data_IF_913744773369
#
_entry.id   IF_913744773369
#
_cell.length_a   1.000
_cell.length_b   1.000
_cell.length_c   1.000
_cell.angle_alpha   90.00
_cell.angle_beta   90.00
_cell.angle_gamma   90.00
#
_symmetry.space_group_name_H-M   'P 1'
#
loop_
_entity.id
_entity.type
_entity.pdbx_description
1 polymer ?
#
# COMPACT_ATOMS: atom_id res chain seq x y z
N UNK A 1 32.39 90.92 -1.54
CA UNK A 1 30.69 91.01 -1.30
C UNK A 1 30.74 89.54 -2.07
N UNK A 2 29.19 89.81 -1.52
CA UNK A 2 28.75 88.52 -1.47
C UNK A 2 28.77 86.78 -2.22
N UNK A 3 28.70 85.67 -2.09
CA UNK A 3 28.25 84.72 -1.53
C UNK A 3 27.83 83.48 -2.52
N UNK A 4 27.88 82.53 -2.16
CA UNK A 4 27.18 81.43 -2.41
C UNK A 4 26.53 80.68 -3.79
N UNK A 5 26.87 79.67 -3.93
CA UNK A 5 26.16 78.27 -4.58
C UNK A 5 26.59 77.20 -5.51
N UNK A 6 26.20 76.27 -4.59
CA UNK A 6 26.44 75.00 -5.22
C UNK A 6 25.62 74.64 -6.35
N UNK A 7 26.29 73.30 -7.18
CA UNK A 7 25.56 71.98 -8.29
C UNK A 7 26.76 70.96 -8.20
N UNK A 8 26.90 70.41 -7.17
CA UNK A 8 26.45 68.27 -7.29
C UNK A 8 26.67 67.79 -8.54
N UNK A 9 27.86 66.28 -8.48
CA UNK A 9 27.84 65.42 -9.32
C UNK A 9 27.06 65.06 -9.93
N UNK A 10 27.17 64.83 -11.15
CA UNK A 10 25.96 63.14 -11.69
C UNK A 10 27.44 62.25 -12.91
N UNK A 11 28.07 61.66 -12.48
CA UNK A 11 28.65 60.72 -13.40
C UNK A 11 27.39 59.53 -13.72
N UNK A 12 27.45 58.92 -14.62
CA UNK A 12 26.34 58.03 -14.89
C UNK A 12 27.02 56.76 -15.46
N UNK A 13 27.40 55.57 -14.07
CA UNK A 13 28.04 54.68 -14.90
C UNK A 13 27.09 53.76 -15.37
N UNK A 14 28.04 52.81 -16.23
CA UNK A 14 26.84 51.96 -16.71
C UNK A 14 27.41 50.85 -15.98
N UNK A 15 26.33 50.16 -15.41
CA UNK A 15 26.61 48.80 -14.57
C UNK A 15 26.22 47.52 -16.06
N UNK A 16 27.47 46.32 -16.11
CA UNK A 16 26.88 45.17 -17.07
C UNK A 16 25.94 44.53 -16.46
N UNK A 17 24.93 44.13 -17.65
CA UNK A 17 23.87 43.00 -16.63
C UNK A 17 24.23 41.81 -17.15
N UNK A 18 24.60 41.11 -16.07
CA UNK A 18 24.64 39.97 -16.43
C UNK A 18 23.34 39.03 -15.86
N UNK A 19 23.36 38.00 -16.97
CA UNK A 19 22.15 37.14 -16.87
C UNK A 19 22.47 36.42 -15.83
N UNK A 20 21.95 36.15 -14.84
CA UNK A 20 21.61 35.45 -13.51
C UNK A 20 20.45 34.34 -14.56
N UNK A 21 21.11 33.08 -15.33
CA UNK A 21 20.17 31.97 -16.02
C UNK A 21 19.62 31.30 -14.90
N UNK A 22 18.36 31.50 -14.39
CA UNK A 22 18.06 30.28 -13.31
C UNK A 22 17.84 29.55 -13.80
N UNK A 23 18.89 27.78 -13.70
CA UNK A 23 18.88 26.61 -13.83
C UNK A 23 17.47 26.28 -12.87
N UNK A 24 16.33 25.80 -13.11
CA UNK A 24 15.02 25.39 -12.75
C UNK A 24 16.09 23.74 -12.54
N UNK A 25 16.37 23.26 -11.41
CA UNK A 25 16.56 22.29 -11.60
C UNK A 25 15.57 21.39 -10.88
N UNK A 26 14.22 20.73 -12.17
CA UNK A 26 13.76 20.05 -11.33
C UNK A 26 13.70 19.06 -10.89
N UNK A 27 13.51 19.48 -9.44
CA UNK A 27 13.65 17.65 -8.97
C UNK A 27 12.66 16.31 -9.36
N UNK A 28 13.31 15.49 -9.43
CA UNK A 28 12.38 14.13 -9.41
C UNK A 28 11.78 13.99 -8.79
N UNK A 29 10.29 14.22 -9.81
CA UNK A 29 8.89 13.68 -8.43
C UNK A 29 9.14 12.06 -8.26
N UNK A 30 9.33 12.13 -6.85
CA UNK A 30 8.87 10.81 -6.18
C UNK A 30 7.71 10.01 -6.56
N UNK A 31 7.88 9.10 -7.34
CA UNK A 31 6.66 8.22 -8.08
C UNK A 31 5.94 7.75 -6.52
N UNK A 32 4.93 8.51 -6.44
CA UNK A 32 3.99 8.60 -5.03
C UNK A 32 3.50 6.79 -4.63
N UNK A 33 3.95 6.54 -3.27
CA UNK A 33 3.99 5.15 -2.99
C UNK A 33 2.58 5.05 -3.11
N UNK A 34 2.14 3.47 -3.60
CA UNK A 34 0.53 3.48 -3.77
C UNK A 34 0.50 3.17 -1.77
N UNK A 35 -0.57 3.64 -1.48
CA UNK A 35 -1.11 3.78 -0.34
C UNK A 35 -1.35 2.10 0.31
N UNK A 36 -1.49 1.77 1.32
CA UNK A 36 -1.76 0.47 1.97
C UNK A 36 -3.48 0.45 1.68
N UNK A 37 -4.14 1.43 1.68
CA UNK A 37 -5.38 1.63 1.94
C UNK A 37 -5.87 1.41 0.10
N UNK A 38 -5.23 1.64 -0.64
CA UNK A 38 -5.57 1.63 -2.35
C UNK A 38 -5.07 0.00 -2.59
N UNK A 39 -4.00 -0.50 -2.14
CA UNK A 39 -4.01 -1.70 -2.03
C UNK A 39 -4.48 -3.35 -1.63
N UNK A 40 -5.10 -2.72 -0.13
CA UNK A 40 -6.36 -3.78 0.00
C UNK A 40 -7.69 -3.44 -0.67
N UNK A 41 -7.79 -1.99 -1.15
CA UNK A 41 -9.23 -1.89 -2.36
C UNK A 41 -9.03 -2.51 -3.29
N UNK A 42 -7.61 -2.35 -4.20
CA UNK A 42 -7.84 -3.29 -5.25
C UNK A 42 -7.76 -4.76 -5.31
N UNK A 43 -7.10 -5.08 -4.02
CA UNK A 43 -7.30 -6.93 -3.86
C UNK A 43 -8.45 -7.24 -3.66
N UNK A 44 -9.18 -6.74 -3.02
CA UNK A 44 -10.60 -6.80 -2.81
C UNK A 44 -11.48 -6.90 -4.17
N UNK A 45 -11.49 -5.72 -4.51
CA UNK A 45 -12.41 -5.42 -5.92
C UNK A 45 -11.97 -6.23 -6.88
N UNK A 46 -10.27 -6.86 -7.02
CA UNK A 46 -10.14 -7.82 -8.25
C UNK A 46 -10.52 -9.03 -7.52
N UNK A 47 -10.23 -9.78 -6.68
CA UNK A 47 -10.47 -11.17 -5.70
C UNK A 47 -12.31 -11.21 -6.45
N UNK A 48 -13.02 -10.10 -6.25
CA UNK A 48 -14.56 -10.41 -6.77
C UNK A 48 -14.26 -10.33 -7.61
N UNK A 49 -13.75 -9.55 -8.58
CA UNK A 49 -14.21 -9.63 -10.41
C UNK A 49 -13.73 -11.31 -10.61
N UNK A 50 -12.88 -11.66 -9.91
CA UNK A 50 -12.29 -12.89 -10.27
C UNK A 50 -13.30 -14.12 -9.68
N UNK A 51 -13.66 -13.92 -8.55
CA UNK A 51 -15.05 -14.75 -8.22
C UNK A 51 -16.53 -14.67 -8.86
N UNK A 52 -16.98 -13.65 -9.65
CA UNK A 52 -17.93 -13.07 -10.65
C UNK A 52 -17.68 -14.18 -11.72
N UNK A 53 -16.24 -13.74 -12.18
CA UNK A 53 -15.95 -14.86 -13.69
C UNK A 53 -16.05 -16.44 -13.80
N UNK A 54 -15.74 -16.80 -12.15
CA UNK A 54 -16.10 -18.35 -11.25
C UNK A 54 -17.37 -18.76 -11.92
N UNK A 55 -18.18 -17.56 -11.13
CA UNK A 55 -19.46 -18.22 -10.94
C UNK A 55 -20.23 -17.85 -9.56
N UNK A 56 -19.20 -17.58 -8.59
CA UNK A 56 -18.91 -17.14 -7.33
C UNK A 56 -20.14 -16.10 -7.06
N UNK A 57 -20.27 -16.06 -5.70
CA UNK A 57 -20.78 -14.66 -5.41
C UNK A 57 -19.57 -13.48 -4.95
N UNK A 58 -19.45 -12.49 -4.90
CA UNK A 58 -19.10 -11.53 -4.27
C UNK A 58 -18.79 -11.57 -2.89
N UNK A 59 -17.51 -11.96 -2.04
CA UNK A 59 -17.32 -11.42 -1.04
C UNK A 59 -17.55 -10.03 -0.33
N UNK A 60 -17.85 -9.75 0.94
CA UNK A 60 -18.09 -8.56 2.13
C UNK A 60 -16.98 -8.29 2.59
N UNK A 61 -16.45 -7.52 2.61
CA UNK A 61 -15.38 -7.08 3.49
C UNK A 61 -15.97 -7.37 5.22
N UNK A 62 -15.13 -7.89 5.95
CA UNK A 62 -15.24 -8.17 7.45
C UNK A 62 -14.17 -6.89 7.92
N UNK A 63 -14.50 -6.24 9.17
CA UNK A 63 -13.68 -5.43 9.81
C UNK A 63 -12.61 -6.26 10.12
N UNK A 64 -13.31 -7.39 10.79
CA UNK A 64 -12.26 -8.51 11.96
C UNK A 64 -11.38 -8.92 11.44
N UNK A 65 -11.93 -9.69 10.15
CA UNK A 65 -10.81 -10.17 9.02
C UNK A 65 -9.87 -9.67 8.85
N UNK A 66 -10.17 -8.32 8.71
CA UNK A 66 -9.30 -6.98 8.32
C UNK A 66 -8.39 -6.90 9.08
N UNK A 67 -8.81 -6.55 10.40
CA UNK A 67 -7.74 -6.54 11.69
C UNK A 67 -6.75 -7.65 11.99
N UNK A 68 -7.27 -9.29 11.45
CA UNK A 68 -6.70 -9.95 11.82
C UNK A 68 -4.96 -9.98 10.57
N UNK A 69 -5.69 -9.94 9.51
CA UNK A 69 -5.19 -10.11 8.09
C UNK A 69 -4.10 -8.73 8.04
N UNK A 70 -4.38 -7.61 8.46
CA UNK A 70 -3.41 -6.25 8.93
C UNK A 70 -2.74 -6.71 10.03
N UNK A 71 -2.67 -7.01 11.01
CA UNK A 71 -1.70 -7.61 12.17
C UNK A 71 -0.63 -8.74 11.88
N UNK A 72 -1.46 -9.74 11.07
CA UNK A 72 -0.51 -10.37 10.28
C UNK A 72 0.66 -10.09 9.50
N UNK A 73 0.01 -9.25 8.18
CA UNK A 73 0.94 -8.27 7.32
C UNK A 73 2.14 -7.62 8.34
N UNK A 74 1.86 -6.98 9.27
CA UNK A 74 2.40 -6.55 9.95
C UNK A 74 3.49 -6.97 10.94
N UNK A 75 3.21 -8.37 11.66
CA UNK A 75 4.14 -8.87 11.87
C UNK A 75 5.23 -9.54 11.00
N UNK A 76 4.66 -10.28 9.79
CA UNK A 76 5.67 -10.23 8.93
C UNK A 76 6.68 -9.34 8.27
N UNK A 77 6.17 -8.33 7.95
CA UNK A 77 6.62 -7.17 7.75
C UNK A 77 8.00 -6.34 9.12
N UNK A 78 7.55 -6.78 10.44
CA UNK A 78 8.74 -6.43 11.38
C UNK A 78 9.39 -7.30 11.31
N UNK A 79 9.36 -8.54 11.24
CA UNK A 79 10.31 -9.75 11.80
C UNK A 79 10.90 -10.50 10.93
N UNK A 80 10.36 -9.79 9.48
CA UNK A 80 10.85 -10.31 7.88
C UNK A 80 10.55 -11.69 7.87
N UNK A 81 10.09 -12.50 8.37
CA UNK A 81 9.21 -13.78 8.56
C UNK A 81 8.27 -13.89 7.09
N UNK A 82 8.37 -15.10 6.37
CA UNK A 82 7.23 -15.31 5.45
C UNK A 82 6.58 -16.53 6.06
N UNK A 83 5.57 -16.70 6.42
CA UNK A 83 5.45 -17.55 7.19
C UNK A 83 3.44 -17.31 7.73
N UNK A 84 2.20 -18.76 7.33
CA UNK A 84 1.45 -18.39 7.94
C UNK A 84 1.14 -18.61 9.32
N UNK A 85 2.10 -19.47 10.00
CA UNK A 85 2.62 -19.06 11.53
C UNK A 85 3.05 -17.86 11.90
N UNK A 86 2.32 -17.31 12.98
CA UNK A 86 2.89 -15.65 13.22
C UNK A 86 2.82 -16.03 14.22
N UNK A 87 2.96 -14.66 15.15
CA UNK A 87 3.90 -14.64 16.58
C UNK A 87 3.22 -15.54 17.56
N UNK A 88 4.24 -15.98 18.53
CA UNK A 88 3.78 -17.09 19.05
C UNK A 88 2.98 -18.52 18.78
N UNK A 89 3.19 -18.91 17.84
CA UNK A 89 2.79 -19.79 16.94
C UNK A 89 1.07 -19.38 16.46
N UNK A 90 1.07 -18.22 16.55
CA UNK A 90 -0.57 -18.32 16.39
C UNK A 90 -0.79 -18.57 14.76
N UNK A 91 -2.13 -19.04 13.94
CA UNK A 91 -2.44 -19.15 13.04
C UNK A 91 -3.51 -18.54 12.10
N UNK A 92 -4.32 -18.35 10.92
CA UNK A 92 -5.48 -17.33 10.44
C UNK A 92 -6.19 -17.57 11.18
N UNK A 93 -7.01 -18.46 12.00
CA UNK A 93 -8.05 -18.95 12.91
C UNK A 93 -7.74 -18.25 14.37
N UNK A 94 -6.69 -18.40 14.81
CA UNK A 94 -6.79 -18.12 16.39
C UNK A 94 -6.75 -16.35 16.11
N UNK A 95 -6.00 -15.88 15.24
CA UNK A 95 -5.61 -14.78 14.65
C UNK A 95 -7.48 -14.07 14.49
N UNK A 96 -8.06 -14.50 13.96
CA UNK A 96 -9.11 -14.33 13.42
C UNK A 96 -10.02 -14.40 14.90
N UNK A 97 -9.94 -15.29 15.25
CA UNK A 97 -11.08 -15.40 16.37
C UNK A 97 -10.38 -14.22 17.55
N UNK A 98 -9.08 -13.99 17.89
CA UNK A 98 -8.83 -13.06 18.56
C UNK A 98 -9.41 -11.47 18.29
N UNK A 99 -9.64 -11.41 16.78
CA UNK A 99 -10.75 -10.43 16.62
C UNK A 99 -11.68 -10.53 16.32
N UNK A 100 -12.22 -11.41 17.05
CA UNK A 100 -13.85 -11.86 17.20
C UNK A 100 -14.51 -12.14 15.92
N UNK A 101 -13.93 -13.07 15.17
CA UNK A 101 -14.35 -13.06 13.92
C UNK A 101 -14.71 -15.01 14.09
N UNK A 102 -16.40 -15.17 13.68
CA UNK A 102 -16.34 -16.85 14.14
C UNK A 102 -16.26 -17.81 13.60
N UNK A 103 -16.31 -17.58 12.33
CA UNK A 103 -15.84 -18.91 11.35
C UNK A 103 -14.79 -18.50 10.11
N UNK A 104 -13.61 -18.25 10.35
CA UNK A 104 -12.70 -18.03 9.87
C UNK A 104 -11.99 -19.61 8.67
N UNK A 105 -12.12 -18.90 7.31
CA UNK A 105 -12.58 -20.56 6.20
C UNK A 105 -10.48 -20.35 5.85
N UNK A 106 -10.24 -19.19 5.74
CA UNK A 106 -8.59 -19.57 4.74
C UNK A 106 -7.72 -18.50 5.13
N UNK A 107 -6.54 -18.16 4.54
CA UNK A 107 -5.49 -17.52 4.15
C UNK A 107 -4.46 -17.40 3.14
N UNK A 108 -4.65 -16.45 2.80
CA UNK A 108 -2.99 -15.96 1.45
C UNK A 108 -2.43 -14.75 2.01
N UNK A 109 -1.36 -15.34 1.36
CA UNK A 109 -0.22 -14.28 1.66
C UNK A 109 0.57 -13.91 0.74
N UNK A 110 1.57 -12.97 0.91
CA UNK A 110 2.47 -12.48 -0.21
C UNK A 110 3.18 -11.34 0.45
N UNK A 111 4.01 -11.22 -0.28
CA UNK A 111 5.10 -9.93 -0.29
C UNK A 111 6.18 -9.24 -1.33
N UNK A 112 6.02 -8.02 -1.26
CA UNK A 112 7.41 -7.37 -2.43
C UNK A 112 6.68 -7.08 -3.59
N UNK A 113 5.09 -7.22 -3.64
CA UNK A 113 4.33 -6.57 -5.00
C UNK A 113 3.61 -5.88 -4.52
N UNK A 114 4.01 -4.57 -6.10
CA UNK A 114 3.77 -3.19 -6.07
C UNK A 114 2.51 -2.62 -6.44
N UNK A 115 1.52 -4.14 -6.74
CA UNK A 115 -0.46 -3.91 -6.93
C UNK A 115 -0.54 -4.65 -6.76
N UNK A 116 -2.17 -3.90 -6.20
CA UNK A 116 -3.53 -5.18 -5.84
C UNK A 116 -3.17 -6.45 -6.79
N UNK A 117 -3.19 -5.74 -8.65
CA UNK A 117 -3.30 -6.36 -9.48
C UNK A 117 -2.21 -7.92 -9.36
N UNK A 118 -1.09 -7.52 -9.34
CA UNK A 118 -0.41 -8.62 -9.65
C UNK A 118 0.23 -9.71 -8.19
N UNK A 119 -0.55 -9.28 -6.72
CA UNK A 119 -0.80 -10.19 -5.94
C UNK A 119 -2.07 -10.75 -6.45
N UNK A 120 -2.90 -10.23 -6.55
CA UNK A 120 -3.59 -11.02 -7.20
C UNK A 120 -3.80 -12.19 -7.74
N UNK A 121 -2.96 -11.99 -9.33
CA UNK A 121 -2.33 -13.02 -10.37
C UNK A 121 -1.45 -13.61 -9.68
N UNK A 122 -0.94 -13.31 -8.74
CA UNK A 122 0.58 -14.02 -8.66
C UNK A 122 -0.30 -15.55 -7.68
N UNK A 123 -1.97 -14.97 -6.67
CA UNK A 123 -2.82 -15.95 -5.98
C UNK A 123 -3.56 -17.09 -6.91
N UNK A 124 -3.72 -16.56 -8.01
CA UNK A 124 -4.47 -16.98 -8.77
C UNK A 124 -3.40 -17.95 -9.53
N UNK A 125 -1.90 -17.53 -9.74
CA UNK A 125 -0.92 -18.79 -10.23
C UNK A 125 -0.70 -19.83 -9.52
N UNK A 126 -1.21 -20.08 -8.39
CA UNK A 126 -0.81 -20.57 -7.43
C UNK A 126 -1.60 -21.83 -6.73
N UNK A 127 -2.33 -22.74 -7.14
CA UNK A 127 -3.54 -24.10 -7.09
C UNK A 127 -4.02 -24.05 -5.47
N UNK A 128 -2.69 -23.79 -4.13
CA UNK A 128 -3.59 -23.46 -3.00
C UNK A 128 -4.74 -22.56 -2.60
N UNK A 129 -3.29 -20.86 -3.15
CA UNK A 129 -4.36 -19.62 -2.82
C UNK A 129 -5.43 -19.49 -3.97
N UNK A 130 -5.92 -20.11 -5.22
CA UNK A 130 -6.43 -20.06 -6.21
C UNK A 130 -7.97 -21.28 -5.38
N UNK A 131 -7.49 -22.03 -4.96
CA UNK A 131 -8.62 -22.61 -4.27
C UNK A 131 -9.43 -22.27 -2.96
N UNK A 132 -8.29 -20.74 -2.32
CA UNK A 132 -8.82 -19.89 -1.20
C UNK A 132 -9.88 -18.73 -1.77
N UNK A 133 -9.70 -18.10 -3.04
CA UNK A 133 -9.89 -17.46 -3.82
C UNK A 133 -11.40 -17.41 -4.37
N UNK A 134 -11.45 -18.99 -4.96
CA UNK A 134 -12.31 -18.82 -6.03
C UNK A 134 -13.43 -20.17 -5.16
N UNK A 135 -13.42 -20.65 -3.56
CA UNK A 135 -14.29 -21.27 -3.00
C UNK A 135 -15.69 -20.35 -2.85
N UNK A 136 -16.56 -20.83 -3.51
CA UNK A 136 -18.14 -20.21 -3.41
C UNK A 136 -18.47 -20.18 -2.33
N UNK A 137 -18.58 -20.88 -1.36
CA UNK A 137 -18.98 -21.07 0.20
C UNK A 137 -18.71 -20.05 1.00
N UNK A 138 -17.20 -19.22 0.81
CA UNK A 138 -16.84 -18.22 1.76
C UNK A 138 -17.45 -16.68 1.44
N UNK A 139 -18.25 -15.89 2.30
CA UNK A 139 -19.08 -15.22 2.04
C UNK A 139 -18.28 -13.36 2.56
N UNK A 140 -17.21 -13.86 3.09
CA UNK A 140 -16.64 -12.32 3.71
C UNK A 140 -15.30 -12.37 3.55
N UNK A 141 -14.51 -11.23 3.53
CA UNK A 141 -12.83 -11.43 3.43
C UNK A 141 -12.41 -10.06 4.26
N UNK A 142 -11.45 -10.37 4.36
CA UNK A 142 -10.24 -9.17 5.02
C UNK A 142 -9.00 -9.41 4.68
N UNK A 143 -8.62 -8.13 3.95
CA UNK A 143 -7.21 -7.51 3.36
C UNK A 143 -6.79 -6.62 3.96
N UNK A 144 -4.79 -7.44 4.36
CA UNK A 144 -4.10 -6.54 5.03
C UNK A 144 -3.10 -6.38 4.17
N UNK A 145 -2.94 -4.82 4.20
CA UNK A 145 -1.24 -4.78 3.37
C UNK A 145 -0.53 -3.77 4.58
N UNK A 146 0.66 -3.79 4.58
CA UNK A 146 1.55 -3.13 5.30
C UNK A 146 3.00 -3.12 5.12
N UNK A 147 3.01 -1.65 4.37
CA UNK A 147 5.30 -1.75 4.34
C UNK A 147 5.92 -2.11 5.45
N UNK A 148 6.86 -2.75 5.70
CA UNK A 148 7.98 -3.40 6.44
C UNK A 148 8.66 -1.79 6.21
N UNK A 149 9.71 -1.69 7.06
CA UNK A 149 10.59 -0.81 7.15
C UNK A 149 11.63 -0.40 6.14
N UNK A 150 11.76 -0.87 5.38
CA UNK A 150 12.27 -1.93 3.93
C UNK A 150 12.02 -1.16 2.73
N UNK A 151 10.58 -0.57 3.25
CA UNK A 151 9.92 -0.45 2.45
C UNK A 151 8.82 -1.39 1.05
N UNK A 152 9.31 -2.84 1.70
CA UNK A 152 8.68 -4.14 0.78
C UNK A 152 7.10 -4.45 1.77
N UNK A 153 6.18 -4.34 0.92
CA UNK A 153 4.49 -4.71 0.98
C UNK A 153 4.72 -5.92 1.81
N UNK A 154 3.70 -6.44 2.91
CA UNK A 154 3.36 -7.32 2.95
C UNK A 154 2.17 -7.57 2.76
N UNK A 155 1.28 -8.42 2.65
CA UNK A 155 -0.37 -8.60 2.25
C UNK A 155 -0.30 -10.22 3.08
N UNK A 156 -1.74 -10.37 3.40
CA UNK A 156 -2.72 -11.05 4.09
C UNK A 156 -3.96 -11.07 3.57
N UNK A 157 -4.67 -12.02 2.99
CA UNK A 157 -5.85 -12.28 2.60
C UNK A 157 -6.58 -13.07 3.38
N UNK A 158 -7.71 -12.95 4.66
CA UNK A 158 -8.42 -14.01 5.07
C UNK A 158 -9.66 -13.80 4.95
N UNK A 159 -10.29 -15.29 4.51
CA UNK A 159 -11.92 -15.05 4.07
C UNK A 159 -12.76 -16.12 4.92
N UNK A 160 -13.54 -15.78 5.48
CA UNK A 160 -14.71 -16.37 6.24
C UNK A 160 -16.25 -16.65 6.17
N UNK A 161 -16.69 -17.91 6.55
CA UNK A 161 -18.35 -18.11 5.84
C UNK A 161 -19.44 -17.63 6.84
#
# INVERSE_FOLDING_TARGET
MRASITKRLALIAMIPATLLGLVMVASPASAAVVSEAKLQGDIVYLTNKQRTLHGCKAVRVDARLTTAARGHSAWMGRTGTFSHTGNAGSSFITRAKAARYPQPASENIAFGYRSGLDVVKAWLASPGHRKNLLNCSVKTVGVGAVYAKSGTPYFTQNFGY
#
